data_IF_277791415893
#
_entry.id   IF_277791415893
#
_cell.length_a   1.000
_cell.length_b   1.000
_cell.length_c   1.000
_cell.angle_alpha   90.00
_cell.angle_beta   90.00
_cell.angle_gamma   90.00
#
_symmetry.space_group_name_H-M   'P 1'
#
loop_
_entity.id
_entity.type
_entity.pdbx_description
1 polymer ?
#
# COMPACT_ATOMS: atom_id res chain seq x y z
N UNK A 1 8.52 -1.85 9.62
CA UNK A 1 7.45 -2.55 9.88
C UNK A 1 6.75 -1.72 9.24
N UNK A 2 6.74 -1.85 7.86
CA UNK A 2 5.79 -0.69 7.15
C UNK A 2 4.64 -1.26 6.33
N UNK A 3 3.36 -1.46 7.22
CA UNK A 3 2.65 -1.70 6.09
C UNK A 3 1.75 -0.76 5.47
N UNK A 4 2.29 -0.68 3.99
CA UNK A 4 2.24 0.32 2.72
C UNK A 4 0.99 -0.48 2.30
N UNK A 5 -0.23 -0.59 3.44
CA UNK A 5 -1.67 -1.13 2.77
C UNK A 5 -2.10 0.49 1.72
N UNK A 6 -1.83 0.01 0.56
CA UNK A 6 -2.83 0.82 0.10
C UNK A 6 -4.22 1.01 -0.15
N UNK A 7 -4.39 2.16 0.14
CA UNK A 7 -5.95 2.68 1.27
C UNK A 7 -6.88 1.51 0.45
N UNK A 8 -8.13 1.41 1.17
CA UNK A 8 -9.19 0.42 0.97
C UNK A 8 -10.26 0.77 0.46
N UNK A 9 -9.83 2.25 -0.21
CA UNK A 9 -11.16 3.38 0.14
C UNK A 9 -10.34 4.32 -1.72
N UNK A 10 -10.89 3.74 -2.82
CA UNK A 10 -10.31 4.68 -4.40
C UNK A 10 -9.97 6.00 -3.55
N UNK A 11 -10.68 6.46 -3.24
CA UNK A 11 -10.48 8.09 -3.31
C UNK A 11 -10.03 8.49 -2.69
N UNK A 12 -9.23 7.93 -1.12
CA UNK A 12 -8.48 8.03 -0.06
C UNK A 12 -7.40 8.43 -0.26
N UNK A 13 -7.11 7.94 -1.06
CA UNK A 13 -5.16 8.39 -1.30
C UNK A 13 -5.44 10.49 -1.37
N UNK A 14 -6.54 10.77 -2.12
CA UNK A 14 -6.74 12.14 -2.61
C UNK A 14 -7.07 12.66 -1.11
N UNK A 15 -8.32 12.27 -0.63
CA UNK A 15 -8.88 13.40 0.35
C UNK A 15 -7.95 13.49 1.46
N UNK A 16 -7.21 12.56 1.79
CA UNK A 16 -5.55 12.50 2.35
C UNK A 16 -4.45 13.40 2.02
N UNK A 17 -4.67 13.76 0.62
CA UNK A 17 -3.67 14.32 0.17
C UNK A 17 -3.86 15.96 0.54
N UNK A 18 -5.23 16.40 0.19
CA UNK A 18 -5.45 17.37 0.54
C UNK A 18 -5.82 17.59 1.71
N UNK A 19 -6.10 17.29 3.10
CA UNK A 19 -6.53 17.35 4.21
C UNK A 19 -5.11 17.58 4.75
N UNK A 20 -3.48 16.78 4.37
CA UNK A 20 -2.59 16.70 4.50
C UNK A 20 -2.24 18.20 3.80
N UNK A 21 -2.16 19.10 3.28
CA UNK A 21 -1.90 20.58 2.45
C UNK A 21 -2.16 21.26 3.48
N UNK A 22 -3.48 21.52 3.72
CA UNK A 22 -4.57 21.98 4.42
C UNK A 22 -3.49 22.14 6.05
N UNK A 23 -3.40 20.76 6.66
CA UNK A 23 -2.58 21.07 7.88
C UNK A 23 -1.57 21.10 7.56
N UNK A 24 -0.76 21.34 7.04
CA UNK A 24 0.89 21.43 6.90
C UNK A 24 1.12 23.17 6.51
N UNK A 25 -0.03 23.36 5.71
CA UNK A 25 -0.13 25.13 5.87
C UNK A 25 -0.57 25.87 7.24
N UNK A 26 -1.43 25.07 8.16
CA UNK A 26 -1.86 25.94 8.87
C UNK A 26 -0.80 25.80 10.91
N UNK A 27 -0.37 24.58 10.29
CA UNK A 27 0.95 24.68 11.23
C UNK A 27 2.36 25.40 10.79
N UNK A 28 2.46 26.04 9.53
CA UNK A 28 3.60 26.87 9.04
C UNK A 28 2.78 28.18 9.13
N UNK A 29 1.80 28.56 9.61
CA UNK A 29 0.81 29.87 10.03
C UNK A 29 0.78 29.67 11.84
N UNK A 30 1.24 29.07 12.24
CA UNK A 30 0.91 28.59 13.98
C UNK A 30 2.42 28.17 14.12
N UNK A 31 3.95 28.44 13.26
CA UNK A 31 4.50 28.37 13.86
C UNK A 31 4.95 26.77 14.43
N UNK A 32 4.76 25.91 14.11
CA UNK A 32 4.82 24.44 14.43
C UNK A 32 4.16 23.99 15.33
N UNK A 33 3.29 24.91 15.80
CA UNK A 33 2.02 24.16 16.72
C UNK A 33 1.49 23.39 16.61
N UNK A 34 1.89 22.17 17.00
CA UNK A 34 0.65 20.78 16.98
C UNK A 34 -0.37 20.82 17.99
N UNK A 35 -0.59 21.99 18.91
CA UNK A 35 -1.72 21.85 19.89
C UNK A 35 -2.25 23.21 19.40
N UNK A 36 -2.01 23.99 17.95
CA UNK A 36 -3.09 25.24 17.88
C UNK A 36 -4.11 24.32 16.70
N UNK A 37 -5.09 24.87 16.84
CA UNK A 37 -6.96 24.37 16.17
C UNK A 37 -6.72 24.73 14.54
N UNK A 38 -7.00 23.35 13.75
CA UNK A 38 -6.45 23.65 12.21
C UNK A 38 -7.99 24.11 11.65
N UNK A 39 -8.27 25.44 10.73
CA UNK A 39 -9.07 25.96 9.85
C UNK A 39 -9.86 25.22 9.08
N UNK A 40 -10.56 24.08 9.03
CA UNK A 40 -11.08 23.49 7.74
C UNK A 40 -11.81 24.53 6.62
N UNK A 41 -11.38 24.57 5.27
CA UNK A 41 -12.36 25.04 4.66
C UNK A 41 -13.94 24.24 4.15
N UNK A 42 -14.19 25.00 3.43
CA UNK A 42 -15.56 24.13 2.78
C UNK A 42 -15.70 23.23 2.38
N UNK A 43 -14.88 23.14 1.81
CA UNK A 43 -14.11 22.02 0.74
C UNK A 43 -13.52 20.58 1.92
N UNK A 44 -12.61 20.68 2.49
CA UNK A 44 -12.16 20.47 3.37
C UNK A 44 -13.61 19.82 4.22
N UNK A 45 -14.21 20.67 4.62
CA UNK A 45 -15.58 19.62 5.23
C UNK A 45 -16.68 18.96 4.48
N UNK A 46 -16.56 19.57 3.58
CA UNK A 46 -17.69 18.24 2.29
C UNK A 46 -16.64 17.02 2.45
N UNK A 47 -15.43 16.82 2.66
CA UNK A 47 -14.25 16.23 2.41
C UNK A 47 -14.57 15.12 3.23
N UNK A 48 -14.33 15.21 4.58
CA UNK A 48 -14.53 14.49 5.98
C UNK A 48 -15.72 14.60 6.54
N UNK A 49 -17.02 14.93 6.02
CA UNK A 49 -18.17 14.45 6.02
C UNK A 49 -18.48 13.22 5.08
N UNK A 50 -18.43 13.42 4.26
CA UNK A 50 -18.21 12.12 2.49
C UNK A 50 -17.41 11.33 3.35
N UNK A 51 -16.40 11.27 4.40
CA UNK A 51 -15.26 10.54 4.64
C UNK A 51 -16.37 9.32 5.08
N UNK A 52 -16.49 10.84 6.60
CA UNK A 52 -17.64 9.48 7.30
C UNK A 52 -18.70 9.02 7.21
N UNK A 53 -19.14 9.46 5.70
CA UNK A 53 -20.60 8.54 5.75
C UNK A 53 -20.11 7.47 5.12
N UNK A 54 -19.20 7.21 4.28
CA UNK A 54 -18.49 6.48 3.34
C UNK A 54 -17.20 5.19 4.11
N UNK A 55 -16.97 5.88 4.47
CA UNK A 55 -15.43 5.03 5.53
C UNK A 55 -16.36 3.02 5.30
N UNK A 56 -17.19 3.20 6.01
CA UNK A 56 -17.28 1.77 6.27
C UNK A 56 -17.81 0.61 5.01
N UNK A 57 -18.57 1.87 4.07
CA UNK A 57 -19.16 0.75 2.52
C UNK A 57 -18.22 1.08 1.12
N UNK A 58 -17.14 1.88 1.52
CA UNK A 58 -16.46 2.29 0.45
C UNK A 58 -15.15 0.52 0.11
N UNK A 59 -15.05 0.30 -1.03
CA UNK A 59 -13.90 -0.99 -1.37
C UNK A 59 -13.29 -0.63 -2.74
N UNK A 60 -11.95 -0.21 -2.52
CA UNK A 60 -11.55 0.05 -3.73
C UNK A 60 -11.36 -1.61 -4.22
N UNK A 61 -11.66 -1.86 -5.68
CA UNK A 61 -11.74 -3.20 -6.32
C UNK A 61 -10.58 -3.38 -6.95
N UNK A 62 -9.60 -4.25 -5.58
CA UNK A 62 -8.68 -4.93 -6.86
C UNK A 62 -8.98 -5.03 -8.06
N UNK A 63 -8.15 -4.58 -9.09
CA UNK A 63 -8.75 -4.92 -10.39
C UNK A 63 -8.93 -6.37 -10.72
N UNK A 64 -9.88 -6.81 -10.79
CA UNK A 64 -9.81 -8.45 -11.22
C UNK A 64 -9.41 -8.70 -12.92
N UNK A 65 -8.33 -8.31 -13.16
CA UNK A 65 -7.70 -8.97 -14.43
C UNK A 65 -7.64 -10.17 -14.09
N UNK A 66 -8.28 -11.15 -14.61
CA UNK A 66 -8.30 -12.29 -14.97
C UNK A 66 -6.62 -12.74 -15.03
N UNK A 67 -5.86 -13.08 -14.51
CA UNK A 67 -4.71 -13.68 -14.22
C UNK A 67 -4.21 -14.59 -15.62
N UNK A 68 -3.75 -13.79 -16.60
CA UNK A 68 -3.08 -14.23 -17.74
C UNK A 68 -2.55 -15.96 -17.41
N UNK A 69 -1.17 -15.84 -16.01
CA UNK A 69 -0.59 -17.18 -15.90
C UNK A 69 -0.59 -16.79 -14.06
N UNK A 70 -0.95 -18.06 -13.78
CA UNK A 70 -0.42 -18.51 -12.49
C UNK A 70 1.10 -19.39 -11.85
N UNK A 71 2.24 -18.83 -11.42
CA UNK A 71 3.27 -19.54 -11.36
C UNK A 71 3.26 -19.60 -9.53
N UNK A 72 3.95 -20.49 -9.26
CA UNK A 72 4.21 -21.02 -8.03
C UNK A 72 5.67 -21.29 -7.73
N UNK A 73 6.17 -20.38 -7.19
CA UNK A 73 7.62 -20.81 -6.85
C UNK A 73 7.91 -21.37 -4.89
N UNK A 74 8.93 -21.66 -4.92
CA UNK A 74 9.66 -21.94 -3.79
C UNK A 74 11.28 -22.09 -4.22
N UNK A 75 11.62 -21.88 -3.04
CA UNK A 75 13.20 -21.57 -2.33
C UNK A 75 13.38 -22.23 -1.41
N UNK A 76 14.13 -23.11 -1.12
CA UNK A 76 15.29 -23.49 -0.09
C UNK A 76 16.72 -23.34 0.05
N UNK A 77 17.34 -23.47 1.22
CA UNK A 77 18.45 -23.48 1.54
C UNK A 77 19.74 -24.07 0.55
N UNK A 78 18.86 -25.34 -0.18
CA UNK A 78 19.93 -26.00 -1.15
C UNK A 78 19.33 -25.88 -2.63
N UNK A 79 17.90 -25.25 -2.95
CA UNK A 79 17.53 -25.13 -4.39
C UNK A 79 16.74 -24.24 -4.44
N UNK A 80 16.43 -24.03 -5.54
CA UNK A 80 15.20 -23.71 -6.18
C UNK A 80 13.55 -24.47 -7.35
N UNK A 81 12.67 -24.00 -7.14
CA UNK A 81 11.87 -24.07 -8.06
C UNK A 81 10.42 -23.76 -8.36
N UNK A 82 10.17 -23.57 -9.36
CA UNK A 82 9.15 -23.19 -10.46
C UNK A 82 8.44 -24.07 -10.55
N UNK A 83 6.54 -23.73 -10.68
CA UNK A 83 5.72 -24.38 -11.66
C UNK A 83 4.65 -23.25 -12.62
N UNK A 84 4.47 -24.04 -13.56
CA UNK A 84 3.71 -22.89 -13.99
C UNK A 84 2.80 -24.20 -15.13
N UNK A 85 1.45 -24.62 -14.66
CA UNK A 85 0.42 -25.00 -15.37
C UNK A 85 1.93 -26.67 -14.98
N UNK A 86 1.48 -27.59 -16.02
CA UNK A 86 2.09 -28.45 -16.48
C UNK A 86 3.86 -28.37 -16.51
N UNK A 87 4.16 -27.31 -17.18
CA UNK A 87 5.86 -26.95 -16.70
C UNK A 87 5.97 -26.57 -15.36
N UNK A 88 7.62 -27.53 -15.44
CA UNK A 88 8.36 -27.02 -14.43
C UNK A 88 9.81 -27.37 -14.10
N UNK A 89 10.20 -26.32 -13.43
CA UNK A 89 11.99 -26.11 -13.60
C UNK A 89 11.98 -25.69 -12.12
N UNK A 90 13.62 -26.56 -11.79
CA UNK A 90 14.02 -26.73 -10.73
C UNK A 90 15.59 -26.63 -10.93
N UNK A 91 16.29 -26.62 -9.60
CA UNK A 91 18.07 -26.04 -10.14
C UNK A 91 18.29 -25.94 -8.00
N UNK A 92 19.77 -26.62 -8.47
CA UNK A 92 20.65 -26.14 -7.00
C UNK A 92 20.89 -24.89 -7.00
N UNK A 93 21.16 -24.27 -5.87
CA UNK A 93 21.93 -22.98 -6.10
C UNK A 93 23.42 -23.55 -6.13
N UNK A 94 24.17 -22.57 -6.91
CA UNK A 94 25.24 -22.90 -7.09
C UNK A 94 25.93 -22.11 -5.86
N UNK A 95 27.13 -22.69 -5.84
CA UNK A 95 28.19 -22.27 -4.31
C UNK A 95 28.20 -20.46 -4.14
N UNK A 96 28.27 -19.58 -4.78
CA UNK A 96 27.95 -18.24 -4.55
C UNK A 96 26.12 -17.96 -4.48
N UNK A 97 25.51 -18.56 -4.64
CA UNK A 97 24.31 -18.34 -4.58
C UNK A 97 23.79 -18.65 -3.62
N UNK A 98 24.21 -19.11 -2.73
CA UNK A 98 23.59 -19.84 -1.07
C UNK A 98 22.74 -18.55 -0.60
N UNK A 99 22.96 -17.39 -0.33
CA UNK A 99 22.09 -16.02 0.06
C UNK A 99 20.91 -16.08 -0.28
N UNK A 100 20.32 -16.71 -1.32
CA UNK A 100 19.33 -15.88 -1.75
C UNK A 100 17.86 -15.53 -0.74
N UNK A 101 18.02 -16.29 0.01
CA UNK A 101 16.99 -16.55 0.94
C UNK A 101 17.34 -16.44 2.74
N UNK A 102 16.30 -15.33 3.47
CA UNK A 102 16.87 -15.39 4.74
C UNK A 102 18.05 -14.86 5.19
N UNK A 103 19.25 -13.99 4.37
CA UNK A 103 20.31 -13.12 5.09
C UNK A 103 19.37 -12.10 5.48
N UNK A 104 19.22 -11.87 6.56
CA UNK A 104 18.93 -10.32 7.48
C UNK A 104 20.15 -10.11 8.87
#
# INVERSE_FOLDING_TARGET
>A
MAIASDPAVELAPLIYKYLEILHNRELVNHHVNYNSPVLLDCHARELVAWSVNNIDSQVKSLRSCPYQLEMFCDASLTGWGAVVGDTKTRGHWAHDELDHINCL
#
